data_IF_733813754463
#
_entry.id   IF_733813754463
#
_cell.length_a   1.000
_cell.length_b   1.000
_cell.length_c   1.000
_cell.angle_alpha   90.00
_cell.angle_beta   90.00
_cell.angle_gamma   90.00
#
_symmetry.space_group_name_H-M   'P 1'
#
loop_
_entity.id
_entity.type
_entity.pdbx_description
1 polymer ?
#
# COMPACT_ATOMS: atom_id res chain seq x y z
N UNK A 1 4.93 20.69 3.21
CA UNK A 1 5.40 20.87 4.67
C UNK A 1 6.88 21.14 4.58
N UNK A 2 7.66 21.98 5.03
CA UNK A 2 8.67 22.32 4.97
C UNK A 2 9.15 21.67 6.39
N UNK A 3 9.92 20.84 6.43
CA UNK A 3 10.86 20.22 7.40
C UNK A 3 10.49 20.16 9.14
N UNK A 4 8.95 19.60 9.15
CA UNK A 4 8.11 19.38 10.02
C UNK A 4 9.13 18.12 10.94
N UNK A 5 10.00 17.57 11.38
CA UNK A 5 10.55 15.83 11.92
C UNK A 5 9.57 15.51 12.36
N UNK A 6 9.35 14.28 11.73
CA UNK A 6 7.62 13.36 11.70
C UNK A 6 8.13 12.70 13.11
N UNK A 7 7.51 13.38 14.22
CA UNK A 7 7.76 13.11 15.66
C UNK A 7 5.80 11.97 15.90
N UNK A 8 6.31 11.25 16.96
CA UNK A 8 5.52 9.84 17.61
C UNK A 8 3.67 10.53 16.81
N UNK A 9 3.88 12.05 17.31
CA UNK A 9 2.35 12.27 17.78
C UNK A 9 2.02 12.62 16.19
N UNK A 10 2.80 12.91 15.52
CA UNK A 10 2.38 12.80 13.95
C UNK A 10 2.14 11.65 13.72
N UNK A 11 2.81 10.57 13.40
CA UNK A 11 2.25 8.98 12.94
C UNK A 11 1.23 8.66 13.86
N UNK A 12 0.85 8.85 14.74
CA UNK A 12 -0.56 8.70 15.67
C UNK A 12 -1.42 9.44 15.07
N UNK A 13 -1.14 10.80 14.51
CA UNK A 13 -2.51 11.28 13.89
C UNK A 13 -2.79 10.80 12.14
N UNK A 14 -1.32 9.93 11.74
CA UNK A 14 -1.78 9.85 10.53
C UNK A 14 -2.26 8.39 10.53
N UNK A 15 -1.58 7.22 11.25
CA UNK A 15 -2.66 6.42 11.35
C UNK A 15 -3.66 6.70 11.92
N UNK A 16 -4.28 7.66 12.90
CA UNK A 16 -6.03 7.81 12.93
C UNK A 16 -6.57 7.80 12.10
N UNK A 17 -5.96 8.45 11.24
CA UNK A 17 -6.53 9.19 9.88
C UNK A 17 -6.90 8.30 8.78
N UNK A 18 -5.76 7.06 8.51
CA UNK A 18 -5.67 6.57 8.04
C UNK A 18 -6.96 4.86 8.46
N UNK A 19 -7.08 4.64 9.40
CA UNK A 19 -8.14 3.40 10.44
C UNK A 19 -9.32 3.99 10.23
N UNK A 20 -9.81 5.93 10.61
CA UNK A 20 -11.04 6.52 10.11
C UNK A 20 -11.42 5.97 9.20
N UNK A 21 -10.49 6.65 8.04
CA UNK A 21 -10.94 6.44 6.44
C UNK A 21 -11.48 5.11 5.84
N UNK A 22 -10.36 3.83 6.64
CA UNK A 22 -10.84 2.82 6.49
C UNK A 22 -12.07 2.22 7.19
N UNK A 23 -12.92 2.67 8.15
CA UNK A 23 -13.92 2.96 8.64
C UNK A 23 -15.34 3.25 8.16
N UNK A 24 -14.88 4.89 7.64
CA UNK A 24 -16.12 5.13 6.60
C UNK A 24 -15.97 4.17 5.39
N UNK A 25 -14.67 3.87 5.19
CA UNK A 25 -14.27 3.13 3.60
C UNK A 25 -15.59 2.18 3.52
N UNK A 26 -15.45 1.49 4.80
CA UNK A 26 -16.11 0.12 4.75
C UNK A 26 -17.46 -0.01 5.62
N UNK A 27 -17.91 1.52 5.70
CA UNK A 27 -19.45 2.27 5.92
C UNK A 27 -19.98 2.54 4.33
N UNK A 28 -19.39 2.74 3.60
CA UNK A 28 -19.66 2.90 2.11
C UNK A 28 -19.29 1.39 1.08
N UNK A 29 -18.83 0.02 1.90
CA UNK A 29 -18.62 -0.60 1.21
C UNK A 29 -17.42 -0.86 0.08
N UNK A 30 -16.77 -0.30 0.73
CA UNK A 30 -15.07 0.14 0.22
C UNK A 30 -14.45 -0.40 0.87
N UNK A 31 -13.24 -1.58 -0.23
CA UNK A 31 -12.11 -1.39 0.34
C UNK A 31 -11.09 -1.16 1.90
N UNK A 32 -10.55 -1.89 2.45
CA UNK A 32 -9.43 -1.46 3.32
C UNK A 32 -8.29 -0.47 2.14
N UNK A 33 -8.40 0.92 2.81
CA UNK A 33 -6.71 1.44 2.06
C UNK A 33 -5.92 1.86 3.08
N UNK A 34 -4.42 1.67 2.39
CA UNK A 34 -3.61 2.62 3.22
C UNK A 34 -2.64 3.39 2.33
N UNK A 35 -1.63 4.14 2.80
CA UNK A 35 -0.97 5.09 2.12
C UNK A 35 -0.06 4.35 1.33
N UNK A 36 -0.59 4.71 -0.06
CA UNK A 36 0.10 4.34 -1.64
C UNK A 36 2.03 5.24 -1.20
N UNK A 37 2.79 3.55 -1.36
CA UNK A 37 4.31 4.80 -1.50
C UNK A 37 4.31 5.41 -2.49
N UNK A 38 3.72 4.78 -3.24
CA UNK A 38 3.91 5.32 -5.06
C UNK A 38 4.06 7.51 -5.13
N UNK A 39 3.23 7.38 -4.12
CA UNK A 39 2.38 9.04 -4.02
C UNK A 39 4.24 9.26 -3.13
N UNK A 40 4.78 8.89 -2.26
CA UNK A 40 5.89 9.35 -1.94
C UNK A 40 6.94 9.93 -2.90
N UNK A 41 7.56 8.12 -3.82
CA UNK A 41 8.28 8.59 -4.75
C UNK A 41 7.77 9.62 -5.67
N UNK A 42 6.79 10.29 -5.94
CA UNK A 42 6.42 11.23 -7.04
C UNK A 42 7.10 12.58 -6.18
N UNK A 43 6.30 12.59 -4.84
CA UNK A 43 6.88 13.66 -3.74
C UNK A 43 8.25 13.74 -4.35
N UNK A 44 9.56 12.66 -3.68
CA UNK A 44 10.27 12.94 -3.56
C UNK A 44 10.77 13.57 -5.63
N UNK A 45 10.41 13.29 -6.85
CA UNK A 45 10.98 13.99 -7.68
C UNK A 45 10.10 15.40 -8.01
N UNK A 46 9.44 15.27 -7.60
CA UNK A 46 8.28 16.92 -7.60
C UNK A 46 8.44 17.88 -6.66
N UNK A 47 8.76 17.39 -5.81
CA UNK A 47 9.77 18.08 -4.21
C UNK A 47 8.48 18.92 -4.05
N UNK A 48 7.13 18.89 -4.10
CA UNK A 48 5.80 19.76 -3.76
C UNK A 48 5.44 18.95 -2.98
N UNK A 49 5.94 19.48 -1.43
CA UNK A 49 5.66 18.79 -0.40
C UNK A 49 3.94 19.65 0.22
N UNK A 50 3.24 20.83 -0.49
CA UNK A 50 2.09 21.14 -0.51
C UNK A 50 1.08 20.26 0.37
N UNK A 51 0.30 19.96 1.09
CA UNK A 51 -0.99 19.59 1.82
C UNK A 51 -2.18 20.01 0.72
N UNK A 52 -2.10 20.95 0.40
CA UNK A 52 -3.45 21.60 -0.54
C UNK A 52 -3.53 20.50 -1.93
N UNK A 53 -1.97 19.96 -1.90
CA UNK A 53 -1.91 19.61 -3.48
C UNK A 53 -3.21 18.30 -3.09
N UNK A 54 -2.41 17.52 -2.28
CA UNK A 54 -3.05 16.44 -1.86
C UNK A 54 -4.53 16.63 -1.77
N UNK A 55 -4.94 17.62 -1.17
CA UNK A 55 -6.41 17.66 -0.64
C UNK A 55 -7.03 17.84 -1.75
N UNK A 56 -6.56 18.85 -3.07
CA UNK A 56 -7.38 18.87 -4.17
C UNK A 56 -7.27 18.17 -4.89
N UNK A 57 -6.45 16.91 -4.85
CA UNK A 57 -6.45 15.70 -5.43
C UNK A 57 -7.68 14.69 -5.30
N UNK A 58 -7.61 14.40 -3.60
CA UNK A 58 -8.67 13.58 -3.03
C UNK A 58 -10.13 14.88 -3.34
N UNK A 59 -10.51 16.04 -3.91
CA UNK A 59 -11.06 16.57 -4.32
C UNK A 59 -11.71 16.20 -5.90
N UNK A 60 -10.78 16.29 -6.44
CA UNK A 60 -10.75 15.89 -7.26
C UNK A 60 -11.45 14.08 -7.69
N UNK A 61 -10.85 13.31 -6.83
CA UNK A 61 -11.02 11.83 -7.01
C UNK A 61 -12.71 11.63 -6.23
N UNK A 62 -12.78 13.02 -5.58
CA UNK A 62 -14.62 12.73 -4.62
C UNK A 62 -15.47 12.98 -5.77
N UNK A 63 -15.22 14.25 -6.72
CA UNK A 63 -15.94 14.61 -7.94
C UNK A 63 -16.15 13.39 -9.22
N UNK A 64 -15.10 13.36 -9.31
CA UNK A 64 -14.49 11.99 -10.81
C UNK A 64 -15.32 10.73 -10.15
N UNK A 65 -15.13 10.70 -8.69
CA UNK A 65 -16.06 9.09 -8.18
C UNK A 65 -17.58 9.11 -8.01
N UNK A 66 -18.13 10.43 -8.77
CA UNK A 66 -19.62 11.16 -8.58
C UNK A 66 -20.44 11.05 -10.08
N UNK A 67 -19.36 11.11 -10.67
CA UNK A 67 -19.89 10.99 -12.40
C UNK A 67 -19.71 9.30 -13.20
N UNK A 68 -21.10 9.23 -13.47
CA UNK A 68 -21.17 7.53 -13.43
C UNK A 68 -20.32 7.56 -14.96
N UNK A 69 -20.37 8.35 -15.67
CA UNK A 69 -19.56 8.23 -17.11
C UNK A 69 -18.39 7.86 -16.77
N UNK A 70 -17.74 8.22 -15.88
CA UNK A 70 -16.02 7.76 -15.40
C UNK A 70 -16.10 6.08 -14.77
N UNK A 71 -17.00 5.84 -13.80
CA UNK A 71 -17.23 4.84 -13.22
C UNK A 71 -17.66 3.87 -15.03
N UNK A 72 -18.25 4.44 -15.98
CA UNK A 72 -18.45 3.60 -17.07
C UNK A 72 -17.55 3.37 -18.03
N UNK A 73 -16.73 4.42 -18.21
CA UNK A 73 -15.35 3.86 -18.73
C UNK A 73 -14.52 2.87 -17.96
N UNK A 74 -14.36 2.85 -16.97
CA UNK A 74 -13.43 1.79 -16.45
C UNK A 74 -13.91 0.43 -16.20
N UNK A 75 -15.36 0.20 -17.04
CA UNK A 75 -15.96 -1.22 -17.14
C UNK A 75 -15.17 -1.47 -18.88
N UNK A 76 -14.83 -0.83 -19.59
CA UNK A 76 -14.56 -0.86 -20.41
C UNK A 76 -13.23 -1.44 -20.94
N UNK A 77 -12.70 -1.21 -19.99
CA UNK A 77 -10.70 -1.22 -19.72
C UNK A 77 -10.73 -2.62 -19.94
N UNK A 78 -10.06 -3.37 -20.74
CA UNK A 78 -10.22 -4.90 -21.00
C UNK A 78 -9.32 -5.37 -19.50
N UNK A 79 -9.91 -6.43 -19.35
CA UNK A 79 -9.08 -7.32 -18.08
C UNK A 79 -7.29 -7.81 -18.61
N UNK A 80 -7.01 -7.73 -19.55
CA UNK A 80 -5.43 -7.61 -19.91
C UNK A 80 -4.72 -6.48 -19.53
N UNK A 81 -5.31 -4.98 -19.55
CA UNK A 81 -4.68 -4.01 -19.22
C UNK A 81 -4.62 -3.78 -17.51
N UNK A 82 -5.90 -4.24 -17.04
CA UNK A 82 -5.65 -4.29 -15.57
C UNK A 82 -5.07 -5.30 -14.71
N UNK A 83 -4.71 -6.40 -15.73
CA UNK A 83 -3.44 -7.38 -15.03
C UNK A 83 -2.46 -6.92 -15.24
N UNK A 84 -1.73 -6.14 -16.01
CA UNK A 84 -0.86 -5.30 -16.16
C UNK A 84 -0.32 -4.56 -15.58
N UNK A 85 -1.72 -4.07 -15.10
CA UNK A 85 -1.32 -2.47 -13.91
C UNK A 85 -1.30 -2.84 -12.83
N UNK A 86 -1.72 -3.94 -12.22
CA UNK A 86 -2.03 -5.06 -10.90
C UNK A 86 -0.51 -5.52 -11.12
N UNK A 87 -0.24 -6.18 -11.84
CA UNK A 87 1.37 -6.80 -12.27
C UNK A 87 2.53 -5.49 -11.30
N UNK A 88 2.16 -4.18 -12.04
CA UNK A 88 3.51 -3.42 -11.78
C UNK A 88 3.19 -2.79 -10.36
N UNK A 89 1.61 -2.55 -9.88
CA UNK A 89 1.80 -2.42 -8.45
C UNK A 89 2.18 -3.06 -7.83
N UNK A 90 1.66 -4.48 -7.78
CA UNK A 90 2.09 -5.63 -6.69
C UNK A 90 3.66 -5.81 -6.77
N UNK A 91 4.57 -5.13 -8.21
CA UNK A 91 6.16 -5.15 -8.06
C UNK A 91 6.69 -4.39 -7.41
N UNK A 92 5.59 -3.12 -7.55
CA UNK A 92 6.57 -2.30 -6.53
C UNK A 92 6.10 -2.08 -5.03
N UNK A 93 5.21 -3.03 -4.34
CA UNK A 93 4.68 -3.29 -3.09
C UNK A 93 5.94 -4.31 -2.59
N UNK A 94 6.81 -5.65 -3.42
CA UNK A 94 7.11 -6.09 -3.26
C UNK A 94 8.68 -5.37 -3.31
N UNK A 95 9.20 -4.86 -4.21
CA UNK A 95 10.42 -3.73 -4.43
C UNK A 95 10.24 -3.04 -2.65
N UNK A 96 9.20 -2.58 -2.28
CA UNK A 96 9.02 -1.98 -1.24
C UNK A 96 9.50 -2.56 0.13
N UNK A 97 9.38 -4.04 -0.03
CA UNK A 97 9.23 -4.87 1.30
C UNK A 97 10.89 -5.32 1.71
N UNK A 98 11.40 -5.39 0.34
CA UNK A 98 12.56 -5.29 0.10
C UNK A 98 13.77 -4.49 0.45
N UNK A 99 13.42 -3.06 0.33
CA UNK A 99 14.16 -1.84 0.94
C UNK A 99 13.90 -1.69 2.24
N UNK A 100 12.58 -2.51 2.93
CA UNK A 100 12.76 -2.28 4.49
C UNK A 100 13.79 -3.33 4.89
N UNK A 101 13.48 -4.65 4.26
CA UNK A 101 14.27 -5.72 4.41
C UNK A 101 15.91 -4.90 4.78
N UNK A 102 15.93 -4.44 3.82
CA UNK A 102 17.94 -3.75 3.37
C UNK A 102 18.37 -3.57 5.24
N UNK A 103 16.99 -2.49 5.82
CA UNK A 103 17.32 -1.84 6.80
C UNK A 103 17.26 -2.64 8.06
N UNK A 104 17.27 -4.17 7.82
CA UNK A 104 17.08 -5.04 9.20
C UNK A 104 18.27 -5.72 9.26
N UNK A 105 19.85 -5.41 9.07
CA UNK A 105 20.93 -6.11 9.50
C UNK A 105 20.82 -7.36 8.79
N UNK A 106 21.01 -7.86 7.64
CA UNK A 106 20.87 -9.29 7.18
C UNK A 106 22.42 -9.77 7.65
N UNK A 107 23.59 -8.95 7.92
CA UNK A 107 24.63 -10.30 8.66
C UNK A 107 24.47 -10.68 9.83
N UNK A 108 23.75 -10.29 10.41
CA UNK A 108 23.78 -10.88 12.10
C UNK A 108 22.54 -12.21 11.44
N UNK A 109 23.08 -13.27 11.46
CA UNK A 109 22.91 -15.21 11.77
C UNK A 109 20.95 -14.80 11.94
N UNK A 110 20.96 -14.19 13.35
CA UNK A 110 19.23 -14.03 13.84
C UNK A 110 18.30 -13.03 13.16
N UNK A 111 18.86 -12.12 12.67
CA UNK A 111 17.92 -11.58 11.64
C UNK A 111 17.80 -12.30 10.24
N UNK A 112 18.60 -13.26 10.00
CA UNK A 112 18.27 -13.58 8.69
C UNK A 112 17.57 -14.69 8.62
N UNK A 113 17.97 -15.57 10.49
CA UNK A 113 16.91 -16.96 10.83
C UNK A 113 15.78 -16.20 10.64
N UNK A 114 15.28 -15.19 11.48
CA UNK A 114 13.86 -14.85 11.66
C UNK A 114 13.00 -14.18 10.35
N UNK A 115 13.76 -13.61 9.19
CA UNK A 115 13.16 -13.31 7.74
C UNK A 115 13.38 -14.46 7.07
N UNK A 116 14.35 -15.52 6.83
CA UNK A 116 14.00 -16.67 6.28
C UNK A 116 13.22 -17.80 6.73
N UNK A 117 12.80 -17.63 7.91
CA UNK A 117 11.47 -19.04 8.51
C UNK A 117 10.37 -17.76 8.10
N UNK A 118 10.08 -16.60 8.47
CA UNK A 118 9.18 -15.40 8.00
C UNK A 118 8.68 -15.75 6.29
N UNK A 119 9.49 -15.71 5.86
CA UNK A 119 9.21 -15.50 4.53
C UNK A 119 9.57 -17.16 3.20
N UNK A 120 9.69 -18.30 4.21
CA UNK A 120 9.50 -19.58 3.80
C UNK A 120 8.09 -20.47 4.43
N UNK A 121 7.67 -19.36 5.65
CA UNK A 121 6.13 -20.23 6.05
C UNK A 121 5.33 -19.46 5.16
N UNK A 122 5.49 -18.24 4.74
CA UNK A 122 4.08 -17.22 4.11
C UNK A 122 4.29 -17.29 2.59
N UNK A 123 5.41 -18.00 2.48
CA UNK A 123 5.48 -18.70 0.77
C UNK A 123 4.69 -19.97 0.45
N UNK A 124 5.64 -20.81 1.42
CA UNK A 124 5.05 -22.19 1.68
C UNK A 124 3.55 -22.54 1.85
N UNK A 125 2.90 -21.95 2.77
CA UNK A 125 1.49 -22.06 3.08
C UNK A 125 1.11 -21.52 1.63
N UNK A 126 1.37 -20.59 0.95
CA UNK A 126 0.70 -20.07 -0.12
C UNK A 126 0.55 -21.36 -1.11
N UNK A 127 1.77 -22.04 -1.41
CA UNK A 127 1.91 -22.52 -2.58
C UNK A 127 1.93 -24.18 -2.76
N UNK A 128 1.63 -24.38 -1.24
CA UNK A 128 1.21 -25.86 -1.29
C UNK A 128 -0.09 -25.98 0.25
N UNK A 129 -1.26 -25.51 -0.79
CA UNK A 129 -2.11 -26.01 0.44
C UNK A 129 -2.54 -27.06 0.66
N UNK A 130 -2.53 -27.44 2.06
CA UNK A 130 -2.33 -28.44 2.70
C UNK A 130 -1.05 -28.93 3.62
N UNK A 131 -0.14 -28.23 3.23
CA UNK A 131 1.37 -28.27 4.33
C UNK A 131 0.86 -28.88 5.22
N UNK A 132 -0.15 -28.33 6.91
CA UNK A 132 -0.19 -28.52 7.78
C UNK A 132 -1.66 -29.48 7.81
N UNK A 133 -2.01 -30.15 7.05
CA UNK A 133 -3.25 -30.68 7.25
C UNK A 133 -2.51 -32.43 7.72
N UNK A 134 -1.32 -32.75 7.79
CA UNK A 134 -1.20 -33.75 9.25
C UNK A 134 -1.35 -33.25 10.50
N UNK A 135 -1.07 -32.23 11.04
CA UNK A 135 -1.22 -31.28 11.92
C UNK A 135 -2.52 -30.96 12.64
N UNK A 136 -3.30 -31.52 12.41
CA UNK A 136 -4.90 -31.04 12.40
C UNK A 136 -5.08 -32.95 12.51
#
# INVERSE_FOLDING_TARGET
>A
MPNTKVDQNALKRGYRAEGLGAVLGGVFNCFAYTTFGQNIGLLALTKVTNRMVTVAAGIILLILGTIPKFAALATIIPPAVFGGAAVVMFSMVVMGSINMLKKADLDDNKNMLIVGVSIALGLGLSVVPGLFCWLT
#
